data_IF_509647608125
#
_entry.id   IF_509647608125
#
_cell.length_a   1.000
_cell.length_b   1.000
_cell.length_c   1.000
_cell.angle_alpha   90.00
_cell.angle_beta   90.00
_cell.angle_gamma   90.00
#
_symmetry.space_group_name_H-M   'P 1'
#
loop_
_entity.id
_entity.type
_entity.pdbx_description
1 polymer ?
#
# COMPACT_ATOMS: atom_id res chain seq x y z
N UNK A 1 -14.31 38.23 -2.08
CA UNK A 1 -13.10 37.40 -1.02
C UNK A 1 -13.06 36.23 -1.79
N UNK A 2 -12.31 36.00 -2.96
CA UNK A 2 -11.48 34.98 -3.65
C UNK A 2 -10.78 34.67 -2.70
N UNK A 3 -10.66 33.22 -1.99
CA UNK A 3 -9.69 32.45 -1.11
C UNK A 3 -8.60 31.85 -2.01
N UNK A 4 -7.52 32.24 -1.65
CA UNK A 4 -6.73 31.57 -2.51
C UNK A 4 -6.32 29.98 -2.65
N UNK A 5 -6.47 29.72 -4.06
CA UNK A 5 -6.30 28.78 -4.02
C UNK A 5 -4.99 28.72 -4.86
N UNK A 6 -4.14 28.10 -4.06
CA UNK A 6 -2.99 28.02 -4.73
C UNK A 6 -2.36 27.12 -6.06
N UNK A 7 -2.45 27.64 -6.90
CA UNK A 7 -2.17 27.26 -8.31
C UNK A 7 -1.44 26.25 -8.04
N UNK A 8 -1.12 24.98 -8.48
CA UNK A 8 -0.08 24.00 -8.16
C UNK A 8 0.59 24.32 -9.20
N UNK A 9 2.10 23.91 -9.04
CA UNK A 9 2.96 24.34 -10.33
C UNK A 9 2.53 22.98 -11.18
N UNK A 10 2.29 23.42 -12.48
CA UNK A 10 2.76 22.18 -13.63
C UNK A 10 3.64 21.77 -14.08
N UNK A 11 4.17 20.91 -13.07
CA UNK A 11 5.20 19.88 -13.28
C UNK A 11 6.60 20.15 -12.35
N UNK A 12 6.87 19.23 -11.63
CA UNK A 12 8.56 19.61 -10.79
C UNK A 12 8.65 18.77 -9.91
N UNK A 13 9.17 18.46 -8.66
CA UNK A 13 9.07 18.38 -7.48
C UNK A 13 8.88 19.90 -6.81
N UNK A 14 7.69 19.82 -5.97
CA UNK A 14 7.35 21.17 -5.39
C UNK A 14 8.05 21.01 -4.15
N UNK A 15 9.14 22.22 -3.50
CA UNK A 15 9.76 22.06 -2.10
C UNK A 15 8.83 23.13 -1.14
N UNK A 16 7.53 23.65 -1.45
CA UNK A 16 7.44 24.81 -0.79
C UNK A 16 6.99 24.52 0.78
N UNK A 17 6.43 23.34 0.98
CA UNK A 17 6.55 22.48 1.85
C UNK A 17 7.64 22.44 3.07
N UNK A 18 8.54 22.25 2.63
CA UNK A 18 10.16 21.88 3.13
C UNK A 18 10.34 23.53 3.58
N UNK A 19 9.86 24.36 2.91
CA UNK A 19 10.43 25.91 3.34
C UNK A 19 9.44 26.59 4.01
N UNK A 20 8.52 26.35 4.63
CA UNK A 20 7.29 26.19 5.45
C UNK A 20 7.68 25.90 6.25
N UNK A 21 7.77 24.07 6.47
CA UNK A 21 8.28 23.74 7.70
C UNK A 21 9.70 24.20 8.39
N UNK A 22 10.46 24.80 7.58
CA UNK A 22 11.99 25.82 8.53
C UNK A 22 10.98 26.90 8.78
N UNK A 23 10.51 27.39 8.23
CA UNK A 23 10.40 28.62 9.09
C UNK A 23 9.29 28.30 9.95
N UNK A 24 8.63 27.55 10.31
CA UNK A 24 7.63 27.11 10.96
C UNK A 24 8.70 27.02 12.33
N UNK A 25 9.97 25.59 11.72
CA UNK A 25 10.47 25.80 12.86
C UNK A 25 11.33 27.11 13.84
N UNK A 26 11.42 28.08 13.00
CA UNK A 26 12.39 28.71 13.28
C UNK A 26 11.59 30.26 13.79
N UNK A 27 10.33 30.11 14.05
CA UNK A 27 9.02 31.05 14.51
C UNK A 27 8.46 29.92 15.67
N UNK A 28 9.42 29.10 16.46
CA UNK A 28 9.63 28.35 17.72
C UNK A 28 7.90 27.45 17.82
N UNK A 29 7.84 27.07 16.19
CA UNK A 29 6.41 25.95 16.22
C UNK A 29 7.27 24.62 16.29
N UNK A 30 7.37 23.71 17.24
CA UNK A 30 7.97 22.34 17.36
C UNK A 30 7.19 21.02 15.94
N UNK A 31 8.28 20.61 15.65
CA UNK A 31 7.16 19.38 15.42
C UNK A 31 6.61 18.21 15.83
N UNK A 32 5.35 18.23 15.41
CA UNK A 32 4.64 16.76 15.92
C UNK A 32 5.45 15.79 16.03
N UNK A 33 5.22 14.86 17.40
CA UNK A 33 5.35 13.67 17.84
C UNK A 33 6.14 12.87 16.52
N UNK A 34 7.14 12.66 15.82
CA UNK A 34 7.10 11.59 14.50
C UNK A 34 7.40 10.20 14.84
N UNK A 35 5.85 9.86 14.54
CA UNK A 35 5.56 8.11 14.66
C UNK A 35 6.48 7.52 13.99
N UNK A 36 7.50 6.74 14.29
CA UNK A 36 8.31 5.51 13.26
C UNK A 36 7.69 4.52 13.23
N UNK A 37 6.65 5.24 11.87
CA UNK A 37 6.05 3.67 11.20
C UNK A 37 6.88 2.40 10.78
N UNK A 38 6.92 1.23 11.20
CA UNK A 38 7.89 0.39 10.35
C UNK A 38 7.98 0.24 9.37
N UNK A 39 6.81 -0.04 8.52
CA UNK A 39 6.76 0.00 6.60
C UNK A 39 5.75 1.05 6.21
N UNK A 40 6.14 1.26 4.84
CA UNK A 40 5.46 2.86 4.34
C UNK A 40 5.38 2.05 2.74
N UNK A 41 4.32 1.55 2.50
CA UNK A 41 3.70 0.96 1.43
C UNK A 41 3.14 2.61 0.19
N UNK A 42 3.29 2.81 -1.15
CA UNK A 42 2.54 3.65 -1.20
C UNK A 42 1.92 3.20 -2.81
N UNK A 43 0.80 3.68 -3.42
CA UNK A 43 0.56 3.71 -4.58
C UNK A 43 -0.33 4.77 -5.37
N UNK A 44 0.02 5.25 -6.35
CA UNK A 44 -0.45 6.27 -7.81
C UNK A 44 -0.92 5.82 -8.72
N UNK A 45 -2.22 5.94 -9.05
CA UNK A 45 -2.59 5.63 -10.84
C UNK A 45 -2.12 7.07 -11.56
N UNK A 46 -1.61 6.41 -12.94
CA UNK A 46 -1.50 7.65 -13.76
C UNK A 46 -1.98 7.50 -15.18
N UNK A 47 -2.27 7.79 -16.17
CA UNK A 47 -2.73 7.70 -17.58
C UNK A 47 -3.08 6.53 -18.38
N UNK A 48 -1.79 5.83 -17.83
CA UNK A 48 -1.06 4.67 -18.70
C UNK A 48 -1.14 3.42 -17.69
N UNK A 49 -1.06 3.87 -15.80
CA UNK A 49 -0.21 2.90 -15.37
C UNK A 49 -0.76 2.66 -13.59
N UNK A 50 0.12 2.12 -13.13
CA UNK A 50 -0.07 2.32 -11.66
C UNK A 50 1.67 2.02 -11.13
N UNK A 51 1.70 2.88 -10.64
CA UNK A 51 3.19 3.12 -9.85
C UNK A 51 3.29 2.69 -8.53
N UNK A 52 4.13 2.04 -8.17
CA UNK A 52 4.35 1.69 -6.51
C UNK A 52 5.11 1.83 -6.02
N UNK A 53 5.23 1.98 -4.78
CA UNK A 53 6.80 2.03 -3.88
C UNK A 53 6.37 1.05 -2.28
N UNK A 54 7.80 1.33 -1.97
CA UNK A 54 7.50 0.52 -0.83
C UNK A 54 9.25 0.48 0.06
N UNK A 55 9.38 0.13 1.00
CA UNK A 55 10.68 0.57 2.19
C UNK A 55 10.90 -0.62 2.22
N UNK A 56 12.54 -0.53 2.03
CA UNK A 56 13.15 -2.31 2.37
C UNK A 56 13.32 -2.48 3.54
N UNK A 57 13.27 -1.79 4.73
CA UNK A 57 13.45 -1.56 5.89
C UNK A 57 12.08 -2.76 6.68
N UNK A 58 12.99 -3.61 7.41
CA UNK A 58 12.29 -4.54 8.11
C UNK A 58 12.89 -4.41 9.54
N UNK A 59 11.85 -4.51 10.60
CA UNK A 59 11.68 -4.04 12.16
C UNK A 59 11.30 -5.12 13.07
N UNK A 60 11.64 -5.96 14.03
CA UNK A 60 11.42 -6.69 14.71
C UNK A 60 11.48 -5.67 16.51
N UNK A 61 10.51 -5.40 16.50
CA UNK A 61 10.51 -4.19 17.73
C UNK A 61 11.00 -2.95 17.15
N UNK A 62 12.31 -2.86 18.22
CA UNK A 62 13.02 -1.35 18.11
C UNK A 62 14.23 -1.67 17.26
N UNK A 63 14.45 -3.42 16.88
CA UNK A 63 15.69 -3.58 16.17
C UNK A 63 15.41 -3.91 15.06
N UNK A 64 16.08 -3.18 13.77
CA UNK A 64 16.66 -3.17 12.58
C UNK A 64 16.42 -5.06 12.26
N UNK A 65 15.67 -5.53 11.76
CA UNK A 65 15.57 -7.18 11.42
C UNK A 65 16.63 -7.54 10.13
N UNK A 66 16.17 -6.78 9.01
CA UNK A 66 16.53 -6.20 7.67
C UNK A 66 16.24 -5.48 7.23
N UNK A 67 17.56 -4.69 6.17
CA UNK A 67 17.78 -3.53 5.34
C UNK A 67 17.15 -4.31 4.04
N UNK A 68 16.82 -5.18 3.61
CA UNK A 68 16.94 -5.41 2.29
C UNK A 68 15.67 -6.30 2.00
N UNK A 69 14.12 -5.90 2.46
CA UNK A 69 13.12 -6.77 2.17
C UNK A 69 12.46 -6.22 1.22
N UNK A 70 11.51 -7.39 0.34
CA UNK A 70 11.34 -7.24 -0.48
C UNK A 70 9.52 -7.31 0.12
N UNK A 71 8.53 -6.16 -0.28
CA UNK A 71 7.33 -5.72 0.19
C UNK A 71 6.78 -5.77 -0.84
N UNK A 72 7.13 -5.88 -1.97
CA UNK A 72 6.15 -5.93 -3.12
C UNK A 72 6.14 -7.36 -3.68
N UNK A 73 4.92 -7.96 -3.79
CA UNK A 73 4.87 -9.36 -4.05
C UNK A 73 4.08 -9.70 -5.86
N UNK A 74 4.48 -10.23 -6.81
CA UNK A 74 3.81 -10.52 -7.73
C UNK A 74 2.70 -11.63 -7.39
N UNK A 75 1.39 -10.98 -8.24
CA UNK A 75 0.22 -12.28 -8.17
C UNK A 75 0.30 -12.42 -9.26
N UNK A 76 0.14 -11.93 -10.73
CA UNK A 76 -0.04 -12.28 -11.60
C UNK A 76 0.99 -11.63 -12.72
N UNK A 77 0.91 -12.03 -14.23
CA UNK A 77 1.63 -10.86 -14.91
C UNK A 77 1.27 -9.04 -14.65
N UNK A 78 -0.12 -9.14 -14.63
CA UNK A 78 -0.36 -7.59 -14.67
C UNK A 78 -1.03 -7.00 -13.27
N UNK A 79 -0.65 -7.88 -11.76
CA UNK A 79 -1.42 -7.59 -10.45
C UNK A 79 -0.09 -7.89 -9.52
N UNK A 80 0.46 -6.80 -8.57
CA UNK A 80 1.29 -7.17 -7.66
C UNK A 80 0.68 -6.56 -6.15
N UNK A 81 0.78 -7.34 -4.97
CA UNK A 81 0.68 -6.57 -3.88
C UNK A 81 1.52 -6.48 -2.77
N UNK A 82 1.26 -4.78 -2.36
CA UNK A 82 2.36 -4.56 -0.97
C UNK A 82 1.78 -5.32 0.68
N UNK A 83 3.01 -5.63 1.19
CA UNK A 83 2.38 -6.10 2.22
C UNK A 83 2.86 -5.01 3.46
N UNK A 84 1.60 -4.57 4.13
CA UNK A 84 2.04 -3.96 5.33
C UNK A 84 1.34 -4.29 7.09
N UNK A 85 2.10 -4.41 7.88
CA UNK A 85 1.50 -5.27 8.75
C UNK A 85 2.51 -6.61 8.93
N UNK A 86 1.97 -7.49 9.78
CA UNK A 86 2.58 -8.77 10.09
C UNK A 86 2.87 -9.55 9.15
N UNK A 87 4.91 -9.47 9.03
CA UNK A 87 4.99 -9.86 7.40
C UNK A 87 5.03 -11.55 7.57
N UNK A 88 5.22 -12.00 8.18
CA UNK A 88 4.44 -13.72 7.89
C UNK A 88 3.10 -14.15 7.98
N UNK A 89 2.19 -13.01 7.81
CA UNK A 89 0.58 -13.36 7.65
C UNK A 89 0.80 -12.51 5.77
N UNK A 90 1.20 -11.27 5.73
CA UNK A 90 1.38 -10.67 4.58
C UNK A 90 1.92 -12.02 3.45
N UNK A 91 2.96 -12.45 3.80
CA UNK A 91 3.76 -13.41 2.85
C UNK A 91 2.74 -14.35 2.34
N UNK A 92 2.45 -15.01 3.59
CA UNK A 92 1.46 -16.20 3.32
C UNK A 92 0.11 -16.08 2.49
N UNK A 93 -0.28 -14.72 2.75
CA UNK A 93 -1.33 -14.66 2.13
C UNK A 93 -1.32 -13.66 0.76
N UNK A 94 -0.04 -13.25 0.37
CA UNK A 94 -0.02 -13.04 -0.96
C UNK A 94 0.88 -14.15 -1.78
N UNK A 95 1.24 -15.26 -1.09
CA UNK A 95 1.69 -16.69 -1.67
C UNK A 95 0.55 -17.40 -1.98
N UNK A 96 -0.70 -17.30 -1.20
CA UNK A 96 -1.68 -18.46 -1.40
C UNK A 96 -2.66 -17.74 -2.11
N UNK A 97 -2.70 -16.18 -1.96
CA UNK A 97 -3.45 -15.41 -3.01
C UNK A 97 -2.96 -15.79 -4.91
N UNK A 98 -1.78 -15.51 -4.95
CA UNK A 98 -0.86 -15.93 -6.41
C UNK A 98 -0.97 -17.64 -6.66
N UNK A 99 -0.79 -18.44 -6.00
CA UNK A 99 -1.34 -19.43 -6.32
C UNK A 99 -3.00 -19.85 -6.94
N UNK A 100 -3.69 -19.14 -6.01
CA UNK A 100 -5.37 -18.66 -6.71
C UNK A 100 -5.87 -18.24 -7.63
N UNK A 101 -4.61 -17.16 -8.35
CA UNK A 101 -5.05 -16.43 -9.16
C UNK A 101 -4.52 -17.56 -10.52
N UNK A 102 -3.21 -18.07 -10.70
CA UNK A 102 -2.25 -18.98 -11.39
C UNK A 102 -3.44 -19.57 -11.85
N UNK A 103 -3.83 -20.73 -11.14
CA UNK A 103 -4.90 -22.00 -11.31
C UNK A 103 -5.97 -21.14 -11.89
N UNK A 104 -6.76 -20.18 -11.56
CA UNK A 104 -7.61 -18.94 -12.34
C UNK A 104 -7.37 -18.81 -13.68
N UNK A 105 -6.02 -18.09 -14.02
CA UNK A 105 -5.66 -18.14 -15.43
C UNK A 105 -5.47 -19.54 -15.83
N UNK A 106 -4.95 -19.93 -15.53
CA UNK A 106 -4.97 -21.74 -16.09
C UNK A 106 -6.25 -22.27 -16.86
N UNK A 107 -7.20 -21.83 -15.80
CA UNK A 107 -8.63 -22.58 -15.69
C UNK A 107 -9.05 -21.99 -17.32
N UNK A 108 -9.03 -20.80 -16.97
CA UNK A 108 -9.76 -20.04 -17.95
C UNK A 108 -9.03 -19.21 -19.03
N UNK A 109 -7.71 -19.63 -19.14
CA UNK A 109 -6.98 -19.24 -20.56
C UNK A 109 -7.11 -17.60 -20.45
N UNK A 110 -7.27 -17.03 -19.55
CA UNK A 110 -7.22 -15.44 -19.82
C UNK A 110 -6.50 -14.55 -18.52
N UNK A 111 -6.34 -13.62 -18.47
CA UNK A 111 -6.19 -12.51 -17.88
C UNK A 111 -6.75 -12.20 -16.68
N UNK A 112 -5.87 -12.16 -15.39
CA UNK A 112 -6.92 -12.17 -14.36
C UNK A 112 -7.46 -10.83 -13.65
N UNK A 113 -8.82 -10.33 -13.56
CA UNK A 113 -9.32 -9.28 -13.47
C UNK A 113 -8.73 -8.62 -11.82
N UNK A 114 -8.31 -7.27 -11.10
CA UNK A 114 -7.65 -6.69 -10.15
C UNK A 114 -9.02 -7.19 -9.26
N UNK A 115 -10.79 -7.21 -9.66
CA UNK A 115 -11.47 -7.36 -8.65
C UNK A 115 -11.70 -8.39 -8.52
N UNK A 116 -11.16 -9.81 -9.17
CA UNK A 116 -11.42 -10.81 -8.76
C UNK A 116 -10.28 -11.46 -7.27
N UNK A 117 -8.91 -10.32 -7.54
CA UNK A 117 -7.70 -10.78 -6.71
C UNK A 117 -7.93 -9.92 -5.29
N UNK A 118 -8.79 -8.79 -5.25
CA UNK A 118 -9.59 -8.08 -4.48
C UNK A 118 -10.37 -8.71 -3.83
N UNK A 119 -11.68 -9.44 -4.22
CA UNK A 119 -12.43 -10.41 -3.48
C UNK A 119 -11.91 -11.80 -3.37
N UNK A 120 -11.73 -12.31 -3.58
CA UNK A 120 -10.24 -13.53 -2.96
C UNK A 120 -9.83 -13.33 -1.46
N UNK A 121 -9.25 -12.20 -1.72
CA UNK A 121 -8.48 -12.02 -0.37
C UNK A 121 -9.32 -11.34 0.44
N UNK A 122 -9.95 -10.23 0.04
CA UNK A 122 -11.10 -10.15 1.13
C UNK A 122 -12.11 -11.03 1.32
N UNK A 123 -12.48 -11.53 1.44
CA UNK A 123 -13.40 -12.96 1.97
C UNK A 123 -12.38 -13.96 2.59
N UNK A 124 -11.23 -14.18 2.32
CA UNK A 124 -10.26 -14.99 3.01
C UNK A 124 -10.24 -14.11 4.11
N UNK A 125 -9.53 -12.91 4.11
CA UNK A 125 -9.50 -11.58 5.72
C UNK A 125 -10.92 -11.63 6.67
N UNK A 126 -12.05 -11.52 6.08
CA UNK A 126 -12.95 -11.57 6.45
C UNK A 126 -13.19 -12.98 7.52
N UNK A 127 -13.14 -14.29 6.72
CA UNK A 127 -13.59 -15.29 7.23
C UNK A 127 -12.65 -15.34 8.89
N UNK A 128 -11.54 -14.81 8.60
CA UNK A 128 -10.53 -14.78 10.09
C UNK A 128 -10.94 -13.11 11.24
N UNK A 129 -12.11 -12.74 10.71
CA UNK A 129 -12.28 -11.20 11.46
C UNK A 129 -11.41 -10.21 11.70
N UNK A 130 -10.35 -10.58 11.43
CA UNK A 130 -8.63 -9.92 11.93
C UNK A 130 -7.99 -10.50 12.29
N UNK A 131 -7.92 -11.65 12.75
CA UNK A 131 -6.77 -12.39 13.42
C UNK A 131 -5.58 -12.69 12.59
N UNK A 132 -6.28 -12.03 11.20
CA UNK A 132 -4.61 -12.35 10.38
C UNK A 132 -4.25 -10.55 9.64
N UNK A 133 -3.43 -10.33 10.37
CA UNK A 133 -2.65 -8.64 10.72
C UNK A 133 -1.91 -8.32 9.44
N UNK A 134 -2.74 -8.60 8.11
CA UNK A 134 -2.21 -8.09 6.93
C UNK A 134 -2.95 -7.12 6.85
N UNK A 135 -2.60 -6.26 5.92
CA UNK A 135 -2.65 -4.55 4.95
C UNK A 135 -2.18 -4.66 4.21
N UNK A 136 -3.01 -5.01 3.02
CA UNK A 136 -2.54 -5.00 1.66
C UNK A 136 -2.81 -4.30 0.53
N UNK A 137 -2.20 -4.03 0.03
CA UNK A 137 -2.47 -2.65 -1.23
C UNK A 137 -2.78 -3.58 -2.03
N UNK A 138 -3.61 -3.82 -3.30
CA UNK A 138 -3.44 -4.75 -4.31
C UNK A 138 -3.49 -3.97 -5.69
N UNK A 139 -2.84 -3.52 -6.58
CA UNK A 139 -2.36 -3.17 -7.31
C UNK A 139 -2.75 -3.67 -9.23
N UNK A 140 -3.03 -2.75 -10.03
CA UNK A 140 -2.86 -3.83 -11.08
C UNK A 140 -3.44 -3.06 -12.35
N UNK A 141 -3.20 -3.80 -13.44
CA UNK A 141 -3.74 -3.44 -14.91
C UNK A 141 -4.41 -4.28 -15.38
N UNK A 142 -6.02 -4.23 -15.75
CA UNK A 142 -6.77 -4.98 -16.74
C UNK A 142 -7.62 -4.31 -17.55
N UNK A 143 -8.09 -5.05 -18.30
CA UNK A 143 -9.11 -4.71 -19.94
C UNK A 143 -9.91 -3.27 -19.00
N UNK A 144 -10.33 -3.40 -18.04
CA UNK A 144 -11.06 -2.12 -17.03
C UNK A 144 -10.40 -0.71 -16.80
N UNK A 145 -9.08 -0.98 -17.22
CA UNK A 145 -8.03 -0.21 -16.87
C UNK A 145 -7.05 -0.12 -15.67
N UNK A 146 -6.37 1.06 -15.23
CA UNK A 146 -5.68 1.14 -13.95
C UNK A 146 -5.83 1.05 -12.45
N UNK A 147 -6.03 -0.26 -11.93
CA UNK A 147 -7.01 -0.14 -10.34
C UNK A 147 -6.13 -0.14 -9.17
N UNK A 148 -6.42 0.07 -8.21
CA UNK A 148 -5.70 0.46 -6.75
C UNK A 148 -6.81 -0.01 -5.67
N UNK A 149 -6.43 -0.57 -4.93
CA UNK A 149 -7.38 -1.42 -3.99
C UNK A 149 -6.86 -1.44 -2.75
N UNK A 150 -7.27 -1.08 -1.34
CA UNK A 150 -6.30 -1.37 -0.14
C UNK A 150 -7.69 -2.09 0.69
N UNK A 151 -6.61 -2.96 1.10
CA UNK A 151 -7.22 -4.26 1.87
C UNK A 151 -7.31 -4.58 3.15
N UNK A 152 -7.86 -3.97 3.79
CA UNK A 152 -7.55 -4.24 5.40
C UNK A 152 -7.74 -5.39 5.98
N UNK A 153 -6.92 -6.17 7.61
CA UNK A 153 -7.14 -7.16 8.27
C UNK A 153 -8.66 -7.69 8.34
N UNK A 154 -9.16 -6.71 8.55
CA UNK A 154 -10.58 -7.06 9.01
C UNK A 154 -12.22 -7.24 7.60
N UNK A 155 -11.25 -7.18 5.96
CA UNK A 155 -12.09 -7.44 5.33
C UNK A 155 -12.50 -6.42 4.40
N UNK A 156 -12.63 -4.64 4.90
CA UNK A 156 -12.67 -3.85 4.53
C UNK A 156 -12.15 -3.65 3.39
N UNK A 157 -12.77 -2.70 2.18
CA UNK A 157 -11.68 -2.71 1.20
C UNK A 157 -12.40 -0.67 0.43
N UNK A 158 -11.59 -0.33 0.09
CA UNK A 158 -11.26 0.58 -0.86
C UNK A 158 -10.50 0.84 -1.90
N UNK A 159 -11.66 1.07 -3.16
CA UNK A 159 -11.04 1.92 -4.19
C UNK A 159 -10.16 3.50 -4.74
N UNK A 160 -9.16 3.50 -4.76
CA UNK A 160 -8.52 5.11 -4.65
C UNK A 160 -8.12 5.13 -5.60
N UNK A 161 -7.36 6.63 -6.44
CA UNK A 161 -6.71 6.65 -7.32
C UNK A 161 -5.27 6.84 -6.72
N UNK A 162 -4.95 6.99 -5.32
CA UNK A 162 -3.51 6.98 -4.91
C UNK A 162 -3.87 6.35 -3.45
N UNK A 163 -2.94 5.81 -2.85
CA UNK A 163 -3.11 5.76 -1.35
C UNK A 163 -1.49 5.51 -0.93
N UNK A 164 -0.83 6.15 0.56
CA UNK A 164 0.01 5.91 1.52
C UNK A 164 -0.43 4.80 2.54
N UNK A 165 0.24 3.94 2.76
CA UNK A 165 0.21 3.23 4.06
C UNK A 165 1.16 2.79 5.50
N UNK A 166 0.96 4.09 6.52
CA UNK A 166 2.62 3.73 7.31
C UNK A 166 1.61 2.69 8.56
N UNK A 167 1.75 1.28 8.58
CA UNK A 167 1.50 0.50 9.52
C UNK A 167 2.78 0.87 11.09
N UNK A 168 2.30 0.84 12.18
CA UNK A 168 3.09 0.80 13.20
C UNK A 168 2.27 -0.73 13.56
N UNK A 169 4.04 -1.44 13.78
CA UNK A 169 3.61 -2.79 14.39
C UNK A 169 2.93 -2.65 15.82
N UNK A 170 1.64 -3.31 16.32
CA UNK A 170 0.98 -3.28 17.22
C UNK A 170 2.06 -4.19 18.15
N UNK A 171 3.23 -3.32 18.73
CA UNK A 171 4.08 -3.99 19.63
C UNK A 171 3.88 -3.45 20.61
N UNK A 172 2.60 -2.27 20.97
CA UNK A 172 2.69 -2.16 22.18
C UNK A 172 0.74 -1.96 22.91
N UNK A 173 0.60 -3.09 22.63
CA UNK A 173 -0.20 -3.26 24.29
C UNK A 173 -0.20 -4.30 24.74
#
# INVERSE_FOLDING_TARGET
>A
MSGLAFEQPTGGFVFDNCRRNEILLNNGVLPGKIHKTGTTIAAITYKDGVVIAADSRCTAGNIIFDDNVLKIHRLSDNIYALGAGTSADCDFQTRLLESQLELLKLNQDRQVRVATAVRKIQQHLFRYQGYIGAYLIIVGVDVTGSHIATVHPHGSIAFLPFVNTSVVPLANV
#
